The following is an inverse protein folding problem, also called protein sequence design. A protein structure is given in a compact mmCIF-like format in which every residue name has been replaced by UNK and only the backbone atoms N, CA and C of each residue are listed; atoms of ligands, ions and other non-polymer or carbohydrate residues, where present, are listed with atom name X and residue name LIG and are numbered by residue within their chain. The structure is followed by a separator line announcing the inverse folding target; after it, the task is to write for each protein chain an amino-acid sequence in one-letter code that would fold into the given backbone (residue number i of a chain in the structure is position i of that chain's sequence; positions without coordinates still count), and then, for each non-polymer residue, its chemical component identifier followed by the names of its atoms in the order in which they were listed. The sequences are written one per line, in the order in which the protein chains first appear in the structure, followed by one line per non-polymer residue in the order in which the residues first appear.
data_IF_784741214716
#
_entry.id   IF_784741214716
#
_cell.length_a   1.000
_cell.length_b   1.000
_cell.length_c   1.000
_cell.angle_alpha   90.00
_cell.angle_beta   90.00
_cell.angle_gamma   90.00
#
_symmetry.space_group_name_H-M   'P 1'
#
loop_
_entity.id
_entity.type
_entity.pdbx_description
1 polymer ?
#
# COMPACT_ATOMS: atom_id res chain seq x y z
N UNK A 1 20.40 8.29 -6.32
CA UNK A 1 19.66 8.83 -5.56
C UNK A 1 19.15 10.24 -6.01
N UNK A 2 19.33 10.97 -7.01
CA UNK A 2 18.64 11.66 -7.77
C UNK A 2 17.48 11.37 -8.86
N UNK A 3 17.79 10.10 -9.12
CA UNK A 3 16.07 9.71 -9.82
C UNK A 3 15.14 8.93 -9.20
N UNK A 4 15.25 8.91 -7.75
CA UNK A 4 14.35 8.45 -6.98
C UNK A 4 13.74 10.03 -6.16
N UNK A 5 14.23 10.85 -5.94
CA UNK A 5 13.53 12.15 -5.74
C UNK A 5 12.96 12.73 -6.35
N UNK A 6 13.21 12.39 -7.52
CA UNK A 6 12.67 13.31 -8.77
C UNK A 6 11.12 12.34 -9.33
N UNK A 7 11.37 10.93 -9.11
CA UNK A 7 10.00 10.16 -9.35
C UNK A 7 9.11 10.39 -7.77
N UNK A 8 9.80 10.53 -6.72
CA UNK A 8 9.02 10.90 -5.26
C UNK A 8 8.27 12.21 -5.77
N UNK A 9 8.82 13.44 -5.98
CA UNK A 9 8.02 14.70 -6.34
C UNK A 9 7.41 14.36 -7.41
N UNK A 10 7.20 14.26 -8.63
CA UNK A 10 6.68 13.82 -9.39
C UNK A 10 5.28 13.10 -9.10
N UNK A 11 5.25 12.26 -7.85
CA UNK A 11 3.86 11.45 -8.31
C UNK A 11 2.96 12.07 -6.42
N UNK A 12 4.01 12.85 -5.80
CA UNK A 12 3.31 13.84 -4.96
C UNK A 12 2.57 15.22 -5.24
N UNK A 13 3.31 15.43 -6.68
CA UNK A 13 2.65 16.74 -7.46
C UNK A 13 1.15 16.44 -8.27
N UNK A 14 1.09 14.68 -8.86
CA UNK A 14 0.37 14.64 -9.18
C UNK A 14 -0.79 13.92 -8.58
N UNK A 15 -0.58 13.46 -7.05
CA UNK A 15 -1.38 13.40 -5.67
C UNK A 15 -1.97 14.97 -5.82
N UNK A 16 -1.24 15.72 -5.52
CA UNK A 16 -1.79 17.13 -4.86
C UNK A 16 -3.10 17.54 -6.02
N UNK A 17 -2.50 17.46 -7.84
CA UNK A 17 -3.38 17.86 -8.91
C UNK A 17 -4.33 17.50 -8.71
N UNK A 18 -4.57 16.12 -8.07
CA UNK A 18 -5.96 14.92 -8.43
C UNK A 18 -6.22 15.98 -7.30
N UNK A 19 -6.22 15.87 -6.18
CA UNK A 19 -7.27 16.41 -4.99
C UNK A 19 -7.13 17.59 -4.87
N UNK A 20 -6.55 18.50 -5.82
CA UNK A 20 -7.09 19.73 -5.65
C UNK A 20 -8.39 19.85 -7.33
N UNK A 21 -8.59 19.09 -7.91
CA UNK A 21 -8.85 18.69 -9.11
C UNK A 21 -10.44 18.56 -8.55
N UNK A 22 -10.32 17.20 -7.70
CA UNK A 22 -11.67 16.67 -6.63
C UNK A 22 -11.87 17.78 -5.89
N UNK A 23 -11.92 18.42 -5.27
CA UNK A 23 -12.30 19.64 -4.32
C UNK A 23 -12.43 21.00 -4.82
N UNK A 24 -11.75 21.40 -6.30
CA UNK A 24 -12.46 22.70 -6.34
C UNK A 24 -13.48 22.50 -7.52
N UNK A 25 -13.39 21.19 -8.60
CA UNK A 25 -14.54 21.13 -9.84
C UNK A 25 -16.42 20.54 -9.13
N UNK A 26 -16.88 20.47 -7.91
CA UNK A 26 -17.94 20.41 -7.35
C UNK A 26 -18.25 21.83 -7.04
N UNK A 27 -17.48 22.70 -6.18
CA UNK A 27 -17.27 24.01 -5.89
C UNK A 27 -17.96 25.22 -7.23
N UNK A 28 -17.56 24.65 -8.08
CA UNK A 28 -17.46 25.78 -9.38
C UNK A 28 -18.66 25.52 -10.15
N UNK A 29 -19.47 23.98 -10.08
CA UNK A 29 -20.25 23.37 -11.05
C UNK A 29 -22.00 23.57 -9.84
N UNK A 30 -21.77 23.64 -8.66
CA UNK A 30 -22.88 24.64 -7.62
C UNK A 30 -23.13 25.71 -8.00
N UNK A 31 -22.32 26.66 -8.00
CA UNK A 31 -22.34 28.09 -8.38
C UNK A 31 -22.47 28.92 -9.47
N UNK A 32 -22.24 27.72 -10.89
CA UNK A 32 -23.17 27.78 -11.96
C UNK A 32 -24.49 27.48 -12.41
N UNK A 33 -25.20 26.60 -11.65
CA UNK A 33 -26.58 26.44 -11.29
C UNK A 33 -27.33 26.95 -10.37
N UNK A 34 -26.84 27.75 -9.35
CA UNK A 34 -27.58 28.70 -8.82
C UNK A 34 -27.39 30.03 -9.86
N UNK A 35 -26.91 30.14 -10.44
CA UNK A 35 -26.82 31.56 -11.16
C UNK A 35 -28.02 31.68 -11.89
N UNK A 36 -28.56 30.33 -12.57
CA UNK A 36 -29.77 30.24 -13.40
C UNK A 36 -31.17 30.38 -12.89
N UNK A 37 -31.06 30.28 -11.51
CA UNK A 37 -32.54 30.53 -11.25
C UNK A 37 -33.08 32.15 -10.86
N UNK A 38 -31.96 32.94 -10.59
CA UNK A 38 -32.05 34.43 -10.80
C UNK A 38 -32.47 35.06 -11.41
N UNK A 39 -33.32 34.63 -12.89
CA UNK A 39 -34.38 35.05 -13.95
C UNK A 39 -35.35 35.74 -13.54
N UNK A 40 -35.21 36.59 -12.38
CA UNK A 40 -36.93 37.27 -11.99
C UNK A 40 -37.50 38.19 -13.16
N UNK A 41 -38.18 37.43 -14.07
CA UNK A 41 -39.23 38.06 -14.90
C UNK A 41 -39.28 39.80 -14.68
N UNK A 42 -39.10 40.24 -15.26
CA UNK A 42 -38.86 42.00 -15.30
C UNK A 42 -39.88 42.64 -15.84
N UNK A 43 -40.70 41.68 -16.31
CA UNK A 43 -42.00 42.56 -17.49
C UNK A 43 -42.90 43.03 -17.07
N UNK A 44 -43.90 43.98 -16.72
CA UNK A 44 -44.87 44.48 -16.28
C UNK A 44 -45.83 44.49 -16.40
N UNK A 45 -46.83 43.83 -16.25
CA UNK A 45 -48.26 44.17 -16.99
C UNK A 45 -48.67 45.20 -15.89
N UNK A 46 -48.70 46.67 -16.38
CA UNK A 46 -48.66 48.02 -15.54
C UNK A 46 -49.40 48.10 -16.09
N UNK A 47 -50.76 48.80 -15.46
CA UNK A 47 -51.78 49.93 -16.00
C UNK A 47 -51.62 51.25 -16.50
N UNK A 48 -51.50 51.07 -18.08
CA UNK A 48 -51.24 52.70 -18.52
C UNK A 48 -52.14 53.52 -17.90
N UNK A 49 -50.85 54.22 -17.60
CA UNK A 49 -51.63 55.45 -16.58
C UNK A 49 -52.55 56.76 -17.66
N UNK A 50 -54.06 56.22 -17.38
CA UNK A 50 -55.05 56.72 -18.00
C UNK A 50 -55.50 58.06 -18.12
N UNK A 51 -55.04 58.72 -19.21
CA UNK A 51 -55.00 60.35 -19.67
C UNK A 51 -56.28 61.20 -18.77
N UNK A 52 -54.98 61.95 -18.08
CA UNK A 52 -55.61 63.11 -17.72
C UNK A 52 -55.86 64.08 -18.30
N UNK A 53 -56.79 64.47 -18.79
CA UNK A 53 -57.56 65.34 -19.21
C UNK A 53 -57.54 66.54 -18.83
N UNK A 54 -56.15 67.64 -19.49
CA UNK A 54 -57.02 68.98 -19.43
C UNK A 54 -57.88 69.48 -20.01
N UNK A 55 -58.45 70.49 -18.92
CA UNK A 55 -59.29 71.28 -19.23
C UNK A 55 -58.21 72.59 -20.04
N UNK A 56 -58.58 73.43 -21.20
CA UNK A 56 -58.23 74.25 -21.63
C UNK A 56 -59.44 75.39 -22.00
N UNK A 57 -59.14 76.44 -21.22
CA UNK A 57 -60.47 77.69 -21.31
C UNK A 57 -60.11 77.90 -23.22
N UNK A 58 -60.96 77.48 -23.78
CA UNK A 58 -60.70 77.58 -25.30
C UNK A 58 -61.57 79.48 -25.40
N UNK A 59 -62.30 79.48 -24.92
CA UNK A 59 -63.02 81.06 -24.78
C UNK A 59 -62.08 82.26 -24.18
N UNK A 60 -61.19 82.14 -23.31
CA UNK A 60 -60.33 83.11 -23.01
C UNK A 60 -59.69 83.60 -23.80
N UNK A 61 -58.92 82.45 -24.36
CA UNK A 61 -57.99 82.31 -25.51
C UNK A 61 -58.75 82.81 -26.88
N UNK A 62 -59.72 82.71 -27.42
CA UNK A 62 -60.60 83.21 -28.17
C UNK A 62 -60.39 84.79 -28.35
N UNK A 63 -60.81 84.98 -27.14
CA UNK A 63 -61.12 86.78 -26.92
C UNK A 63 -59.93 87.73 -26.93
N UNK A 64 -58.66 86.43 -26.28
CA UNK A 64 -57.37 87.28 -26.65
C UNK A 64 -56.74 87.59 -28.17
N UNK A 65 -57.37 86.35 -28.74
CA UNK A 65 -57.09 86.70 -30.53
C UNK A 65 -57.60 87.77 -30.96
N UNK A 66 -59.12 87.89 -30.29
CA UNK A 66 -60.07 89.08 -31.01
C UNK A 66 -59.45 90.58 -30.73
N UNK A 67 -59.11 90.41 -29.52
CA UNK A 67 -58.75 91.87 -28.75
C UNK A 67 -57.51 92.06 -29.58
N UNK A 68 -56.40 91.16 -30.01
CA UNK A 68 -55.10 91.51 -30.94
C UNK A 68 -55.46 91.29 -32.59
N UNK A 69 -57.08 91.81 -32.51
CA UNK A 69 -56.90 92.23 -33.84
C UNK A 69 -57.57 90.67 -35.27
N UNK A 70 -57.54 89.59 -34.31
CA UNK A 70 -57.67 88.50 -35.27
C UNK A 70 -59.59 88.74 -35.68
N UNK A 71 -59.66 87.78 -36.71
CA UNK A 71 -61.45 88.09 -36.68
C UNK A 71 -61.84 86.30 -36.02
N UNK A 72 -63.74 86.61 -35.01
CA UNK A 72 -63.78 85.15 -34.48
C UNK A 72 -63.34 83.70 -35.14
N UNK A 73 -63.76 83.90 -36.43
CA UNK A 73 -63.38 82.66 -37.42
C UNK A 73 -61.94 82.30 -37.26
N UNK A 74 -60.86 83.45 -37.70
CA UNK A 74 -59.04 82.77 -37.57
C UNK A 74 -59.01 82.18 -36.23
N UNK A 75 -59.36 83.19 -34.88
CA UNK A 75 -59.13 83.03 -33.60
C UNK A 75 -59.62 81.43 -33.15
N UNK A 76 -60.80 81.30 -33.74
CA UNK A 76 -61.36 79.65 -33.54
C UNK A 76 -60.48 78.53 -34.35
N UNK A 77 -59.67 79.14 -35.34
CA UNK A 77 -59.48 77.97 -35.80
C UNK A 77 -57.96 77.89 -35.66
N UNK A 78 -57.36 78.99 -35.09
CA UNK A 78 -56.24 79.20 -34.57
C UNK A 78 -56.11 78.03 -32.60
N UNK A 79 -57.00 77.99 -32.00
CA UNK A 79 -57.27 78.27 -30.58
C UNK A 79 -57.49 76.49 -31.05
N UNK A 80 -58.13 75.81 -31.81
CA UNK A 80 -58.86 73.78 -32.27
C UNK A 80 -57.30 73.80 -32.93
N UNK A 81 -56.43 74.49 -33.62
CA UNK A 81 -54.91 73.77 -33.90
C UNK A 81 -54.65 74.10 -32.62
N UNK A 82 -54.29 74.94 -32.16
CA UNK A 82 -53.62 74.85 -30.32
C UNK A 82 -53.96 74.00 -29.59
N UNK A 83 -55.29 73.02 -29.77
CA UNK A 83 -55.63 72.48 -28.81
C UNK A 83 -55.63 70.71 -29.37
N UNK A 84 -55.45 70.64 -30.23
CA UNK A 84 -55.22 69.37 -31.02
C UNK A 84 -53.90 69.16 -30.77
N UNK A 85 -52.98 70.15 -30.89
CA UNK A 85 -51.41 70.31 -30.67
C UNK A 85 -51.12 69.66 -29.56
N UNK A 86 -51.53 70.60 -28.16
CA UNK A 86 -51.48 70.35 -26.59
C UNK A 86 -51.68 68.83 -26.45
N UNK A 87 -53.22 68.29 -27.09
CA UNK A 87 -53.87 67.03 -26.70
C UNK A 87 -52.85 65.99 -27.55
N UNK A 88 -52.38 65.87 -28.60
CA UNK A 88 -51.66 65.25 -29.26
C UNK A 88 -50.22 65.41 -28.59
N UNK A 89 -49.70 66.34 -27.44
CA UNK A 89 -48.42 66.13 -27.37
C UNK A 89 -48.53 65.45 -25.89
N UNK A 90 -50.17 65.95 -24.93
CA UNK A 90 -49.98 65.16 -23.83
C UNK A 90 -50.20 63.89 -23.86
N UNK A 91 -50.89 63.49 -24.94
CA UNK A 91 -50.73 61.43 -24.82
C UNK A 91 -49.29 61.20 -25.14
N UNK A 92 -48.52 61.89 -25.79
CA UNK A 92 -47.01 61.15 -25.82
C UNK A 92 -46.54 61.38 -25.05
N UNK A 93 -46.64 62.48 -24.28
CA UNK A 93 -45.85 62.95 -22.69
C UNK A 93 -46.53 62.07 -21.44
N UNK A 94 -48.05 61.70 -21.26
CA UNK A 94 -48.43 60.75 -20.42
C UNK A 94 -47.88 59.08 -20.55
N UNK A 95 -48.12 59.19 -21.84
CA UNK A 95 -46.93 57.72 -22.62
C UNK A 95 -45.99 57.59 -21.72
N UNK A 96 -44.85 58.22 -21.46
CA UNK A 96 -43.93 58.26 -21.13
C UNK A 96 -43.40 58.39 -20.00
N UNK A 97 -44.51 58.93 -19.19
CA UNK A 97 -44.32 59.80 -18.35
C UNK A 97 -44.46 58.05 -16.94
N UNK A 98 -43.80 58.22 -15.71
CA UNK A 98 -43.89 57.13 -14.66
C UNK A 98 -44.97 57.75 -13.51
N UNK A 99 -46.42 57.39 -13.31
CA UNK A 99 -47.35 57.95 -12.69
C UNK A 99 -46.37 57.68 -10.98
N UNK A 100 -46.81 58.53 -9.67
CA UNK A 100 -46.47 58.17 -8.30
C UNK A 100 -47.04 56.21 -8.06
N UNK A 101 -48.04 56.39 -8.25
CA UNK A 101 -48.74 55.21 -8.07
C UNK A 101 -47.97 53.52 -8.74
N UNK A 102 -47.41 54.06 -10.14
CA UNK A 102 -46.75 53.10 -10.79
C UNK A 102 -45.28 52.85 -10.22
N UNK A 103 -44.72 54.10 -9.41
CA UNK A 103 -43.04 54.16 -8.79
C UNK A 103 -43.64 53.17 -7.33
N UNK A 104 -44.46 53.38 -6.99
CA UNK A 104 -44.79 52.52 -5.81
C UNK A 104 -44.90 51.21 -5.43
N UNK A 105 -45.93 50.82 -6.89
CA UNK A 105 -45.92 49.52 -6.89
C UNK A 105 -44.68 48.47 -6.84
N UNK A 106 -43.60 49.43 -7.89
CA UNK A 106 -42.17 48.77 -8.09
C UNK A 106 -41.64 49.04 -7.40
N UNK A 107 -41.63 49.53 -6.57
CA UNK A 107 -40.59 50.03 -5.04
C UNK A 107 -41.47 48.24 -4.41
N UNK A 108 -42.44 48.54 -4.19
CA UNK A 108 -42.97 47.39 -3.17
C UNK A 108 -42.93 45.91 -3.89
N UNK A 109 -42.83 45.91 -5.14
CA UNK A 109 -41.91 44.52 -5.82
C UNK A 109 -40.65 44.16 -5.39
N UNK A 110 -40.07 45.33 -5.71
CA UNK A 110 -38.52 45.48 -5.20
C UNK A 110 -38.20 45.13 -4.18
N UNK A 111 -38.94 45.76 -2.55
CA UNK A 111 -38.86 45.28 -1.67
C UNK A 111 -39.05 43.79 -1.63
N UNK A 112 -40.34 43.35 -1.60
CA UNK A 112 -40.52 41.76 -1.90
C UNK A 112 -39.39 40.69 -2.39
N UNK A 113 -39.08 41.15 -3.24
CA UNK A 113 -38.13 40.49 -4.07
C UNK A 113 -36.68 40.59 -2.73
N UNK A 114 -35.93 41.52 -2.48
CA UNK A 114 -35.25 41.72 -1.67
C UNK A 114 -35.79 40.98 -0.45
N UNK A 115 -36.79 40.76 0.43
CA UNK A 115 -36.52 39.94 1.66
C UNK A 115 -36.95 38.85 1.29
N UNK A 116 -37.41 38.59 0.27
CA UNK A 116 -37.60 36.80 -0.13
C UNK A 116 -35.51 36.69 -0.63
N UNK A 117 -35.09 37.19 -1.15
CA UNK A 117 -33.61 37.05 -1.10
C UNK A 117 -33.00 36.91 0.34
N UNK A 118 -33.19 37.91 1.06
CA UNK A 118 -32.73 38.10 2.47
C UNK A 118 -33.22 36.74 3.43
N UNK A 119 -34.52 36.26 2.98
CA UNK A 119 -34.90 34.97 3.99
C UNK A 119 -34.14 33.67 3.25
N UNK A 120 -33.63 33.67 2.29
CA UNK A 120 -33.21 32.49 1.45
C UNK A 120 -31.67 32.31 1.79
N UNK A 121 -31.57 33.88 2.34
CA UNK A 121 -29.17 34.18 2.39
C UNK A 121 -29.58 33.80 4.03
N UNK A 122 -30.15 33.95 5.18
CA UNK A 122 -30.53 33.43 6.20
C UNK A 122 -30.46 31.76 6.38
N UNK A 123 -31.13 31.51 5.58
CA UNK A 123 -31.76 30.02 5.81
C UNK A 123 -30.24 28.98 5.14
N UNK A 124 -29.99 29.71 4.37
CA UNK A 124 -28.39 29.31 3.93
C UNK A 124 -27.41 29.15 4.70
N UNK A 125 -27.47 30.64 5.61
CA UNK A 125 -26.17 30.86 6.58
C UNK A 125 -26.40 30.26 7.87
N UNK A 126 -28.04 29.91 8.30
CA UNK A 126 -28.14 29.40 9.72
C UNK A 126 -28.56 27.92 9.60
N UNK A 127 -29.10 26.99 8.85
CA UNK A 127 -29.27 25.91 8.17
C UNK A 127 -28.22 24.77 7.60
N UNK A 128 -27.98 25.38 6.81
CA UNK A 128 -27.45 24.92 5.03
C UNK A 128 -25.74 24.62 5.95
N UNK A 129 -25.45 25.37 6.53
CA UNK A 129 -24.07 25.91 6.78
C UNK A 129 -23.63 25.27 7.82
N UNK A 130 -24.54 25.16 8.75
CA UNK A 130 -24.36 24.65 10.24
C UNK A 130 -24.58 23.22 10.37
N UNK A 131 -25.59 22.70 8.95
CA UNK A 131 -25.81 21.21 8.59
C UNK A 131 -24.21 20.96 8.01
N UNK A 132 -23.93 21.37 7.27
CA UNK A 132 -22.23 20.72 6.31
C UNK A 132 -21.52 20.85 7.62
N UNK A 133 -21.36 21.67 8.55
CA UNK A 133 -19.97 21.76 9.54
C UNK A 133 -20.56 20.51 10.63
N UNK A 134 -21.61 20.25 10.82
CA UNK A 134 -21.80 19.14 11.75
C UNK A 134 -21.43 18.23 10.81
N UNK A 135 -22.06 17.44 9.69
CA UNK A 135 -21.55 16.56 8.96
C UNK A 135 -20.34 16.22 8.58
N UNK A 136 -19.65 17.61 8.24
CA UNK A 136 -17.78 17.73 8.29
C UNK A 136 -17.34 17.14 9.35
N UNK A 137 -17.63 17.53 10.76
CA UNK A 137 -17.10 17.38 12.16
C UNK A 137 -17.11 15.44 12.33
N UNK A 138 -18.44 15.20 11.83
CA UNK A 138 -18.59 13.61 11.88
C UNK A 138 -17.80 13.01 11.03
N UNK A 139 -17.90 13.42 9.98
CA UNK A 139 -17.15 12.60 8.51
C UNK A 139 -15.25 12.78 9.07
N UNK A 140 -14.69 13.91 9.48
CA UNK A 140 -13.25 14.23 10.40
C UNK A 140 -13.15 13.10 11.34
N UNK A 141 -14.34 12.81 12.46
CA UNK A 141 -14.20 11.80 13.43
C UNK A 141 -13.98 10.33 12.42
N UNK A 142 -15.05 10.47 11.78
CA UNK A 142 -14.99 8.87 11.16
C UNK A 142 -13.30 8.64 10.45
N UNK A 143 -12.86 9.54 9.86
CA UNK A 143 -11.72 9.18 9.12
C UNK A 143 -10.38 9.44 10.30
N UNK A 144 -10.43 10.27 11.47
CA UNK A 144 -9.41 10.00 12.53
C UNK A 144 -9.65 8.19 13.21
N UNK A 145 -10.85 8.33 13.14
CA UNK A 145 -10.97 6.82 14.12
C UNK A 145 -10.60 5.46 12.98
N UNK A 146 -11.19 5.70 11.72
CA UNK A 146 -10.38 4.41 10.71
C UNK A 146 -8.90 4.64 10.75
N UNK A 147 -8.54 5.73 10.70
CA UNK A 147 -7.00 5.79 10.58
C UNK A 147 -6.40 5.42 11.99
N UNK A 148 -6.83 5.77 13.09
CA UNK A 148 -6.25 5.12 14.03
C UNK A 148 -6.41 3.36 14.30
N UNK A 149 -7.55 2.72 13.88
CA UNK A 149 -7.75 1.87 14.17
C UNK A 149 -6.53 0.97 13.18
N UNK A 150 -6.56 1.57 11.70
CA UNK A 150 -5.85 0.76 10.84
C UNK A 150 -4.44 1.13 11.21
N UNK A 151 -3.56 1.54 11.63
CA UNK A 151 -2.81 2.05 12.26
C UNK A 151 -2.13 1.45 13.29
N UNK A 152 -2.92 1.07 14.71
CA UNK A 152 -3.43 -0.14 15.69
C UNK A 152 -3.35 -1.64 14.92
N UNK A 153 -4.12 -1.72 14.12
CA UNK A 153 -4.45 -3.03 13.21
C UNK A 153 -2.36 -3.38 12.87
N UNK A 154 -2.02 -2.49 11.94
CA UNK A 154 -1.13 -2.76 11.44
C UNK A 154 0.10 -3.08 12.49
N UNK A 155 0.25 -2.51 13.41
CA UNK A 155 1.09 -2.55 15.00
C UNK A 155 1.24 -3.91 14.94
N UNK A 156 -0.16 -4.34 15.28
CA UNK A 156 -0.17 -6.04 15.47
C UNK A 156 0.22 -6.91 14.80
N UNK A 157 -0.49 -6.62 13.50
CA UNK A 157 0.15 -7.53 12.72
C UNK A 157 1.46 -7.98 12.40
N UNK A 158 2.18 -6.51 12.26
CA UNK A 158 3.77 -6.60 12.67
C UNK A 158 4.10 -6.95 13.76
N UNK A 159 4.13 -6.45 14.81
CA UNK A 159 4.71 -7.43 16.26
C UNK A 159 4.16 -8.80 16.17
N UNK A 160 3.00 -9.97 15.39
CA UNK A 160 3.21 -11.09 15.15
C UNK A 160 3.44 -11.55 14.44
N UNK A 161 3.98 -11.19 12.77
CA UNK A 161 4.47 -11.45 11.77
C UNK A 161 6.26 -11.49 12.50
N UNK A 162 6.96 -10.52 13.38
CA UNK A 162 8.16 -10.08 13.92
C UNK A 162 8.14 -11.41 14.68
N UNK A 163 7.08 -11.92 15.89
CA UNK A 163 7.18 -13.03 16.87
C UNK A 163 7.40 -14.30 15.78
N UNK A 164 6.43 -14.11 15.10
CA UNK A 164 6.60 -15.69 14.51
C UNK A 164 7.35 -15.95 13.53
N UNK A 165 8.20 -15.09 12.70
CA UNK A 165 9.35 -15.20 12.24
C UNK A 165 10.51 -15.80 13.17
N UNK A 166 10.65 -15.23 14.45
CA UNK A 166 10.87 -14.53 15.25
C UNK A 166 11.40 -16.58 16.05
N UNK A 167 10.34 -16.97 15.97
CA UNK A 167 10.17 -18.81 16.89
C UNK A 167 10.49 -19.30 15.06
N UNK A 168 10.19 -19.58 14.21
CA UNK A 168 10.98 -19.85 12.74
C UNK A 168 12.14 -19.91 12.13
N UNK A 169 13.13 -18.92 12.83
CA UNK A 169 14.33 -18.64 12.77
C UNK A 169 15.12 -19.59 13.59
N UNK A 170 14.53 -19.60 14.85
CA UNK A 170 15.02 -20.31 16.45
C UNK A 170 14.93 -21.64 15.87
N UNK A 171 13.84 -22.14 15.19
CA UNK A 171 13.41 -23.44 15.40
C UNK A 171 14.56 -24.06 13.88
N UNK A 172 14.34 -23.41 13.00
CA UNK A 172 15.36 -23.62 11.58
C UNK A 172 16.87 -23.75 12.25
N UNK A 173 17.35 -23.21 12.90
CA UNK A 173 18.82 -22.97 13.63
C UNK A 173 19.22 -24.22 14.86
N UNK A 174 17.94 -24.35 15.39
CA UNK A 174 18.01 -26.10 16.01
C UNK A 174 17.90 -26.94 14.88
N UNK A 175 17.36 -26.98 14.19
CA UNK A 175 17.43 -28.00 13.17
C UNK A 175 18.50 -27.90 12.40
N UNK A 176 19.23 -26.58 11.65
CA UNK A 176 20.43 -26.92 11.21
C UNK A 176 22.18 -27.31 12.33
N UNK A 177 21.72 -26.83 13.56
CA UNK A 177 22.76 -27.32 14.48
C UNK A 177 22.45 -28.91 15.32
N UNK A 178 21.25 -29.93 14.85
CA UNK A 178 20.59 -31.29 15.40
C UNK A 178 21.40 -31.70 14.10
N UNK A 179 21.44 -31.35 12.95
CA UNK A 179 22.12 -32.02 11.19
C UNK A 179 23.16 -31.74 11.40
N UNK A 180 24.00 -30.60 11.78
CA UNK A 180 25.40 -30.84 11.84
C UNK A 180 26.04 -31.77 12.82
N UNK A 181 25.11 -31.79 13.70
CA UNK A 181 25.84 -32.87 15.11
C UNK A 181 25.61 -34.28 14.63
N UNK A 182 25.07 -34.54 13.74
CA UNK A 182 24.58 -35.68 13.55
C UNK A 182 25.65 -35.95 11.97
N UNK A 183 25.74 -35.07 11.22
CA UNK A 183 26.68 -35.44 10.47
C UNK A 183 28.04 -35.42 10.56
N UNK A 184 28.56 -34.53 12.04
CA UNK A 184 29.71 -34.83 12.47
C UNK A 184 29.69 -35.92 13.17
N UNK A 185 29.06 -36.47 14.12
CA UNK A 185 28.53 -37.95 14.13
C UNK A 185 29.07 -39.33 13.53
N UNK A 186 28.13 -39.16 12.29
CA UNK A 186 28.15 -39.93 10.86
C UNK A 186 29.79 -39.83 10.67
N UNK A 187 30.34 -39.13 10.29
CA UNK A 187 31.96 -38.39 9.87
C UNK A 187 32.81 -39.20 10.72
N UNK A 188 32.86 -38.68 11.80
CA UNK A 188 33.52 -39.63 12.85
C UNK A 188 33.46 -40.90 12.81
N UNK A 189 32.47 -41.55 13.44
CA UNK A 189 32.07 -42.94 12.96
C UNK A 189 32.41 -43.70 11.20
N UNK A 190 32.40 -42.77 10.46
CA UNK A 190 33.25 -43.56 9.47
C UNK A 190 34.58 -43.60 9.73
N UNK A 191 35.47 -42.54 10.21
CA UNK A 191 36.56 -42.67 10.18
C UNK A 191 36.83 -43.57 11.04
N UNK A 192 36.22 -43.57 12.41
CA UNK A 192 36.46 -44.73 13.19
C UNK A 192 36.83 -46.03 12.53
N UNK A 193 35.95 -46.03 12.09
CA UNK A 193 35.56 -47.50 11.27
C UNK A 193 36.68 -47.88 10.20
N UNK A 194 37.17 -47.00 9.45
CA UNK A 194 38.06 -47.07 8.33
C UNK A 194 39.54 -47.18 8.94
N UNK A 195 39.71 -46.48 10.46
CA UNK A 195 40.96 -46.68 11.32
C UNK A 195 41.07 -47.89 11.82
N UNK A 196 40.16 -48.65 12.38
CA UNK A 196 39.78 -49.78 12.49
C UNK A 196 40.19 -50.98 11.95
N UNK A 197 39.53 -50.63 10.89
CA UNK A 197 40.26 -51.84 9.49
C UNK A 197 41.92 -51.58 9.47
N UNK A 198 42.57 -50.49 9.21
CA UNK A 198 44.06 -50.42 9.08
C UNK A 198 44.62 -50.79 10.07
N UNK A 199 44.20 -50.26 11.28
CA UNK A 199 44.76 -51.18 12.49
C UNK A 199 44.56 -52.39 12.69
N UNK A 200 43.53 -53.37 12.26
CA UNK A 200 43.42 -54.62 11.76
C UNK A 200 44.42 -55.24 10.85
N UNK A 201 44.82 -54.53 9.90
CA UNK A 201 45.34 -54.63 8.85
C UNK A 201 46.84 -54.89 9.45
N UNK A 202 47.62 -53.66 9.90
CA UNK A 202 48.89 -53.62 10.34
C UNK A 202 49.04 -55.10 11.94
N UNK A 203 48.31 -54.87 12.23
CA UNK A 203 48.18 -56.32 13.57
C UNK A 203 48.06 -57.54 13.35
N UNK A 204 47.29 -57.71 12.15
CA UNK A 204 47.89 -58.86 11.39
C UNK A 204 49.30 -59.25 9.74
N UNK A 205 49.51 -57.60 9.78
CA UNK A 205 50.96 -58.12 9.47
C UNK A 205 51.97 -57.76 10.41
N UNK A 206 51.93 -57.46 11.23
CA UNK A 206 52.92 -57.78 12.61
C UNK A 206 52.89 -59.40 12.98
N UNK A 207 51.81 -59.85 12.84
CA UNK A 207 51.36 -61.27 13.04
C UNK A 207 51.96 -62.28 12.69
N UNK A 208 52.02 -61.84 10.98
CA UNK A 208 52.77 -62.63 10.39
C UNK A 208 54.14 -62.69 10.41
N UNK A 209 54.75 -61.06 10.44
CA UNK A 209 56.36 -60.84 10.68
C UNK A 209 57.05 -61.61 12.07
N UNK A 210 56.11 -61.53 13.33
CA UNK A 210 56.48 -62.24 14.00
C UNK A 210 56.44 -63.87 14.02
N UNK A 211 55.55 -64.47 13.62
CA UNK A 211 55.62 -66.26 13.22
C UNK A 211 56.82 -65.84 12.13
N UNK A 212 57.11 -65.00 10.95
CA UNK A 212 57.99 -65.54 9.82
C UNK A 212 59.05 -65.12 10.87
N UNK A 213 59.59 -64.38 11.92
CA UNK A 213 60.85 -64.28 12.57
C UNK A 213 60.83 -65.25 13.16
N UNK A 214 60.01 -65.64 14.04
CA UNK A 214 59.86 -66.96 14.82
C UNK A 214 60.31 -68.37 14.26
N UNK A 215 59.72 -68.46 13.07
CA UNK A 215 60.27 -69.34 12.06
C UNK A 215 61.95 -69.45 11.50
N UNK A 216 62.16 -67.99 11.26
CA UNK A 216 63.83 -67.44 10.77
C UNK A 216 64.65 -68.01 11.91
N UNK A 217 64.19 -68.00 13.47
CA UNK A 217 64.61 -67.96 14.87
C UNK A 217 64.89 -69.39 14.97
N UNK A 218 63.74 -70.71 14.86
CA UNK A 218 64.04 -71.77 15.26
C UNK A 218 64.90 -72.72 13.80
N UNK A 219 64.60 -72.30 12.56
CA UNK A 219 65.76 -72.48 11.71
C UNK A 219 67.34 -72.01 11.65
N UNK A 220 67.54 -70.83 12.32
CA UNK A 220 68.77 -70.35 12.86
C UNK A 220 68.93 -71.34 14.17
N UNK A 221 68.22 -71.79 15.41
CA UNK A 221 68.63 -72.68 16.10
C UNK A 221 69.09 -74.41 15.75
N UNK A 222 68.14 -74.49 14.36
CA UNK A 222 68.27 -76.42 13.99
C UNK A 222 69.92 -75.90 13.23
N UNK A 223 70.51 -75.40 12.49
CA UNK A 223 71.61 -74.68 11.55
C UNK A 223 73.15 -74.68 12.90
N UNK A 224 72.93 -73.83 13.59
CA UNK A 224 73.49 -73.80 15.18
C UNK A 224 73.58 -75.04 15.77
N UNK A 225 72.81 -75.87 15.91
CA UNK A 225 73.31 -77.36 16.12
C UNK A 225 73.55 -78.25 15.53
N UNK A 226 73.21 -78.24 14.29
CA UNK A 226 73.92 -78.69 12.68
C UNK A 226 75.39 -78.60 12.86
N UNK A 227 76.50 -77.24 12.98
CA UNK A 227 77.20 -76.77 13.15
C UNK A 227 78.30 -77.22 14.23
N UNK A 228 77.22 -77.20 15.52
CA UNK A 228 78.14 -77.85 16.88
C UNK A 228 78.15 -79.36 17.32
N UNK A 229 77.79 -80.03 15.77
CA UNK A 229 77.65 -81.34 15.89
C UNK A 229 78.42 -82.07 15.43
N UNK A 230 79.14 -81.26 14.35
CA UNK A 230 80.32 -81.61 13.28
C UNK A 230 79.25 -82.52 12.37
N UNK A 231 80.30 -82.29 11.34
CA UNK A 231 79.50 -82.89 9.89
C UNK A 231 78.74 -84.11 9.47
N UNK A 232 78.89 -84.94 10.85
CA UNK A 232 78.15 -86.24 10.77
C UNK A 232 76.49 -86.43 11.48
N UNK A 233 75.75 -85.26 10.56
CA UNK A 233 74.41 -85.36 10.17
C UNK A 233 73.49 -85.87 9.51
N UNK A 234 72.97 -87.20 9.74
CA UNK A 234 72.64 -87.88 8.51
C UNK A 234 71.35 -87.50 8.32
N UNK A 235 70.25 -86.73 7.32
CA UNK A 235 69.59 -86.73 6.67
C UNK A 235 69.78 -85.56 5.65
N UNK A 236 70.22 -85.64 4.70
CA UNK A 236 69.84 -85.07 3.15
C UNK A 236 69.73 -85.92 2.50
N UNK A 237 68.14 -85.09 1.98
CA UNK A 237 67.45 -85.30 0.69
C UNK A 237 66.92 -86.83 0.48
N UNK A 238 65.67 -87.40 0.81
CA UNK A 238 64.65 -88.11 -0.75
C UNK A 238 63.44 -88.33 -0.18
N UNK A 239 62.68 -87.84 -1.09
CA UNK A 239 61.57 -87.88 -1.12
C UNK A 239 61.04 -89.45 -0.87
N UNK A 240 59.06 -89.71 -0.27
CA UNK A 240 58.52 -90.62 -0.08
C UNK A 240 58.55 -91.05 1.16
N UNK A 241 57.50 -90.89 1.94
CA UNK A 241 56.88 -91.46 3.26
C UNK A 241 57.29 -91.87 4.84
N UNK A 242 57.70 -90.51 5.12
CA UNK A 242 58.38 -90.32 6.65
C UNK A 242 57.46 -89.93 7.45
N UNK A 243 56.11 -89.91 7.18
CA UNK A 243 54.92 -88.93 8.25
C UNK A 243 55.03 -90.36 9.33
N UNK A 244 55.48 -91.78 8.65
CA UNK A 244 55.23 -92.57 10.46
C UNK A 244 56.49 -92.79 11.12
N UNK A 245 57.62 -92.38 10.48
CA UNK A 245 58.99 -92.60 10.93
C UNK A 245 59.34 -91.38 11.87
N UNK A 246 58.96 -90.03 11.21
CA UNK A 246 58.98 -88.63 12.16
C UNK A 246 58.14 -88.53 13.55
N UNK A 247 56.92 -89.06 13.01
CA UNK A 247 55.97 -88.99 14.64
C UNK A 247 56.69 -90.43 15.53
N UNK A 248 57.08 -91.30 15.05
CA UNK A 248 57.54 -92.35 16.07
C UNK A 248 58.62 -91.92 16.55
N UNK A 249 59.97 -90.62 16.06
CA UNK A 249 60.84 -89.85 16.53
C UNK A 249 60.47 -88.94 17.62
N UNK A 250 59.17 -87.80 17.23
CA UNK A 250 59.29 -87.40 17.80
C UNK A 250 58.43 -87.96 19.28
N UNK A 251 57.42 -88.89 19.15
CA UNK A 251 57.11 -89.48 20.14
C UNK A 251 57.72 -90.12 21.19
N UNK A 252 59.01 -90.35 20.65
CA UNK A 252 60.15 -91.08 21.67
C UNK A 252 60.98 -89.94 22.40
N UNK A 253 61.15 -88.67 21.41
CA UNK A 253 61.93 -87.87 22.20
C UNK A 253 60.86 -86.52 23.44
N UNK A 254 58.93 -86.78 22.68
CA UNK A 254 58.78 -86.37 23.49
C UNK A 254 58.35 -87.14 24.75
N UNK A 255 58.16 -88.72 25.36
CA UNK A 255 58.30 -89.80 25.67
C UNK A 255 59.43 -89.24 26.92
N UNK A 256 60.19 -89.06 26.33
CA UNK A 256 61.53 -88.73 27.18
C UNK A 256 61.99 -87.29 27.84
N UNK A 257 60.95 -86.44 27.16
CA UNK A 257 60.94 -84.73 28.03
C UNK A 257 59.66 -84.98 28.93
N UNK A 258 58.80 -85.90 28.65
CA UNK A 258 57.48 -85.72 29.48
C UNK A 258 57.58 -87.34 31.03
N UNK A 259 58.94 -87.83 30.89
CA UNK A 259 58.80 -89.17 31.71
C UNK A 259 59.47 -88.86 33.17
N UNK A 260 58.62 -87.83 33.89
CA UNK A 260 59.26 -87.48 35.13
C UNK A 260 58.00 -87.37 36.02
N UNK A 261 56.89 -86.93 35.46
CA UNK A 261 55.39 -86.84 36.86
C UNK A 261 54.72 -88.18 36.59
N UNK A 262 54.45 -89.06 37.42
CA UNK A 262 54.06 -90.49 37.75
C UNK A 262 52.70 -89.47 38.77
N UNK A 263 51.36 -89.69 38.40
CA UNK A 263 50.54 -90.15 38.78
C UNK A 263 50.09 -91.07 39.96
N UNK A 264 49.77 -91.03 41.06
CA UNK A 264 49.36 -91.90 42.25
C UNK A 264 48.27 -90.28 42.26
#
# INVERSE_FOLDING_TARGET
MQFMIYLFTKEITEYIASALLLTVYPFISELSTSTRTLQYDMKPDIPKAQGRKLFFDTHAVVRLFEENGFSTQQAEVMVNVLMRTTNSNMDVVYSDMVTKVHQEIMLQRVMSQIAAVKKDMIILEKSEFSALLAENEVKDGHCQTLFWFSSLWLQDVIKKVRSDNMLDMNLEKSRVKELGLIRLLFWVFSQTAEQDRHFTETNMKIDTEVAGLKTMLESHKLDTIKYLAGEQWPFENKKKNNRLQLCFFLRKCVKAALGGVLIY
#
